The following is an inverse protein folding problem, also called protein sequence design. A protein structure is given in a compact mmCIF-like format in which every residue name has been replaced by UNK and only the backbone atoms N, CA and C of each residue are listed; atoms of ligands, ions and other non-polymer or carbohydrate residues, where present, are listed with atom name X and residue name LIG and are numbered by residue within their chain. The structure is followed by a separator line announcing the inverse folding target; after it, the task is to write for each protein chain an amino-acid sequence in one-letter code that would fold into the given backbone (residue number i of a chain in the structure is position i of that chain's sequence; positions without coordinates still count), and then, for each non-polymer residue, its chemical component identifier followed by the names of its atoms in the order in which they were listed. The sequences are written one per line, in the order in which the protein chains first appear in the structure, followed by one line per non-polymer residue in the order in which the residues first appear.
data_IF_317676935518
#
_entry.id   IF_317676935518
#
_cell.length_a   1.000
_cell.length_b   1.000
_cell.length_c   1.000
_cell.angle_alpha   90.00
_cell.angle_beta   90.00
_cell.angle_gamma   90.00
#
_symmetry.space_group_name_H-M   'P 1'
#
loop_
_entity.id
_entity.type
_entity.pdbx_description
1 polymer ?
#
# COMPACT_ATOMS: atom_id res chain seq x y z
N UNK A 1 32.02 10.61 -2.50
CA UNK A 1 31.63 10.20 -1.26
C UNK A 1 30.19 10.06 -2.14
N UNK A 2 29.20 9.09 -2.20
CA UNK A 2 28.14 8.49 -2.43
C UNK A 2 27.06 9.64 -2.20
N UNK A 3 25.90 10.19 -2.74
CA UNK A 3 25.19 10.97 -1.48
C UNK A 3 24.11 9.91 -1.03
N UNK A 4 23.76 9.99 -0.28
CA UNK A 4 22.78 9.27 0.75
C UNK A 4 21.46 9.71 0.49
N UNK A 5 20.53 9.05 -0.17
CA UNK A 5 19.07 9.34 -0.15
C UNK A 5 18.18 8.81 0.25
N UNK A 6 18.34 7.35 1.11
CA UNK A 6 17.90 6.99 1.97
C UNK A 6 18.12 6.74 3.37
N UNK A 7 17.10 7.00 4.57
CA UNK A 7 17.71 6.59 5.75
C UNK A 7 16.72 5.73 6.64
N UNK A 8 16.95 5.01 7.17
CA UNK A 8 16.09 3.59 7.90
C UNK A 8 15.29 4.66 9.18
N UNK A 9 14.73 4.47 9.65
CA UNK A 9 13.86 5.03 10.63
C UNK A 9 14.49 5.05 11.94
N UNK A 10 15.81 4.24 11.95
CA UNK A 10 16.80 4.26 12.69
C UNK A 10 18.03 5.03 12.64
N UNK A 11 17.93 5.38 11.55
CA UNK A 11 19.00 6.09 11.29
C UNK A 11 18.81 7.51 11.61
N UNK A 12 17.74 8.43 11.47
CA UNK A 12 17.19 9.68 11.51
C UNK A 12 16.75 9.69 13.12
N UNK A 13 16.14 11.31 13.10
CA UNK A 13 15.92 12.04 14.08
C UNK A 13 15.01 13.19 14.22
N UNK A 14 14.34 13.67 15.49
CA UNK A 14 13.13 14.82 15.39
C UNK A 14 13.70 16.28 14.44
N UNK A 15 15.21 16.08 14.96
CA UNK A 15 15.85 17.49 14.31
C UNK A 15 15.87 17.48 12.28
N UNK A 16 16.15 15.83 12.13
CA UNK A 16 16.09 15.86 10.55
C UNK A 16 14.77 16.40 9.46
N UNK A 17 14.00 17.19 9.89
CA UNK A 17 12.53 17.58 9.47
C UNK A 17 13.05 18.24 8.24
N UNK A 18 14.20 18.91 7.89
CA UNK A 18 14.54 19.25 6.50
C UNK A 18 14.96 17.93 5.12
N UNK A 19 15.57 17.51 5.93
CA UNK A 19 16.11 16.08 5.08
C UNK A 19 15.06 15.15 5.12
N UNK A 20 14.71 14.38 5.94
CA UNK A 20 13.48 13.51 5.98
C UNK A 20 11.96 13.99 5.95
N UNK A 21 11.90 15.09 5.90
CA UNK A 21 10.15 15.40 6.06
C UNK A 21 9.69 15.36 7.56
N UNK A 22 8.53 15.98 7.42
CA UNK A 22 7.51 16.04 8.91
C UNK A 22 7.26 14.44 9.43
N UNK A 23 6.65 13.95 8.19
CA UNK A 23 6.14 12.52 8.74
C UNK A 23 7.70 11.48 9.07
N UNK A 24 8.63 11.62 8.42
CA UNK A 24 10.20 10.83 8.21
C UNK A 24 10.67 11.06 9.53
N UNK A 25 10.89 12.09 9.52
CA UNK A 25 11.60 12.70 10.88
C UNK A 25 10.93 12.65 12.46
N UNK A 26 9.32 12.61 12.22
CA UNK A 26 8.53 12.13 13.62
C UNK A 26 8.73 10.77 13.80
N UNK A 27 8.86 9.52 12.40
CA UNK A 27 9.01 8.02 12.51
C UNK A 27 10.00 8.11 13.17
N UNK A 28 11.16 8.19 12.81
CA UNK A 28 12.54 8.22 12.97
C UNK A 28 12.82 8.50 14.78
N UNK A 29 12.37 9.83 15.04
CA UNK A 29 11.96 9.76 16.60
C UNK A 29 11.01 9.02 17.40
N UNK A 30 9.85 8.24 16.94
CA UNK A 30 9.32 7.59 17.77
C UNK A 30 9.86 5.89 17.84
N UNK A 31 10.45 5.67 16.87
CA UNK A 31 11.20 4.67 16.75
C UNK A 31 12.58 4.60 17.85
N UNK A 32 13.29 5.81 17.90
CA UNK A 32 14.53 5.93 18.58
C UNK A 32 13.95 5.95 20.31
N UNK A 33 12.64 6.34 20.45
CA UNK A 33 12.28 6.81 21.94
C UNK A 33 11.78 5.34 22.38
N UNK A 34 11.58 4.17 20.57
CA UNK A 34 11.33 2.75 21.84
C UNK A 34 9.61 2.78 21.17
N UNK A 35 8.87 3.41 20.37
CA UNK A 35 7.79 2.90 20.02
C UNK A 35 7.58 1.70 18.78
N UNK A 36 6.17 1.60 19.28
CA UNK A 36 6.45 -0.18 18.38
C UNK A 36 5.60 0.95 17.06
N UNK A 37 6.74 1.29 16.23
CA UNK A 37 6.84 1.61 14.82
C UNK A 37 7.11 0.78 14.13
N UNK A 38 6.51 -0.05 12.79
CA UNK A 38 6.81 -0.88 11.60
C UNK A 38 8.49 -0.32 11.41
N UNK A 39 9.27 -1.27 10.89
CA UNK A 39 10.22 -1.37 10.22
C UNK A 39 9.99 -0.24 8.65
N UNK A 40 11.23 0.53 8.34
CA UNK A 40 11.19 1.57 7.33
C UNK A 40 11.90 2.41 6.76
N UNK A 41 12.24 2.88 5.53
CA UNK A 41 13.03 4.07 5.37
C UNK A 41 12.42 5.14 4.60
N UNK A 42 12.66 6.13 4.83
CA UNK A 42 12.35 7.67 4.04
C UNK A 42 13.43 7.86 3.09
N UNK A 43 12.51 8.38 2.08
CA UNK A 43 13.61 8.59 0.83
C UNK A 43 13.38 10.11 1.42
N UNK A 44 14.54 10.84 1.03
CA UNK A 44 15.18 12.57 1.64
C UNK A 44 14.25 13.07 0.50
N UNK A 45 13.97 14.65 1.34
CA UNK A 45 13.52 15.71 0.47
C UNK A 45 15.00 16.45 -0.75
N UNK A 46 15.92 15.46 -0.64
CA UNK A 46 17.28 16.17 -1.53
C UNK A 46 16.82 15.13 -2.57
N UNK A 47 16.44 13.46 -2.47
CA UNK A 47 16.39 13.09 -3.59
C UNK A 47 15.21 13.55 -4.53
N UNK A 48 13.69 14.01 -3.57
CA UNK A 48 12.88 14.37 -4.84
C UNK A 48 13.53 16.39 -5.21
N UNK A 49 14.70 16.68 -4.93
CA UNK A 49 15.23 17.82 -5.24
C UNK A 49 15.57 17.88 -6.67
N UNK A 50 16.32 16.23 -6.38
CA UNK A 50 17.39 16.12 -7.69
C UNK A 50 16.75 15.52 -8.69
N UNK A 51 15.39 14.30 -8.10
CA UNK A 51 14.42 14.39 -9.51
C UNK A 51 14.08 15.16 -10.29
N UNK A 52 13.09 16.54 -9.73
CA UNK A 52 12.85 18.08 -10.05
C UNK A 52 14.55 18.32 -10.91
N UNK A 53 15.20 18.67 -10.60
CA UNK A 53 16.88 19.01 -11.59
C UNK A 53 17.23 17.52 -12.63
N UNK A 54 16.89 16.99 -12.80
CA UNK A 54 16.74 15.54 -13.63
C UNK A 54 15.42 15.59 -14.41
N UNK A 55 15.30 16.55 -14.73
CA UNK A 55 13.68 16.66 -15.83
C UNK A 55 12.75 15.70 -15.40
N UNK A 56 12.42 15.47 -13.85
CA UNK A 56 11.50 14.50 -13.41
C UNK A 56 12.03 13.07 -14.25
N UNK A 57 13.18 12.65 -13.99
CA UNK A 57 13.64 11.35 -13.70
C UNK A 57 14.48 11.14 -12.74
N UNK A 58 14.19 9.42 -12.02
CA UNK A 58 14.67 8.92 -11.12
C UNK A 58 15.84 8.41 -11.80
N UNK A 59 17.35 8.88 -11.32
CA UNK A 59 18.54 8.54 -11.98
C UNK A 59 18.98 7.11 -10.84
N UNK A 60 19.64 7.06 -11.50
CA UNK A 60 20.14 5.16 -11.05
C UNK A 60 20.94 5.56 -9.60
N UNK A 61 21.49 6.05 -9.28
CA UNK A 61 22.28 6.12 -7.42
C UNK A 61 20.82 6.17 -6.66
N UNK A 62 20.04 6.84 -7.42
CA UNK A 62 18.46 6.80 -5.96
C UNK A 62 18.06 5.71 -5.93
N UNK A 63 17.96 5.24 -7.34
CA UNK A 63 17.47 3.92 -7.40
C UNK A 63 17.91 2.88 -6.93
N UNK A 64 19.22 3.07 -6.79
CA UNK A 64 20.46 1.58 -6.42
C UNK A 64 19.89 1.96 -4.78
N UNK A 65 20.38 2.99 -4.63
CA UNK A 65 19.80 3.10 -2.64
C UNK A 65 18.56 2.77 -2.19
N UNK A 66 17.51 3.40 -3.06
CA UNK A 66 15.71 2.58 -2.76
C UNK A 66 15.79 1.62 -2.23
N UNK A 67 16.55 0.19 -3.57
CA UNK A 67 16.43 -0.96 -3.42
C UNK A 67 17.31 -1.80 -2.54
N UNK A 68 18.85 -0.91 -2.63
CA UNK A 68 19.74 -1.49 -0.91
C UNK A 68 18.54 -1.42 0.16
N UNK A 69 17.89 -0.64 0.31
CA UNK A 69 16.71 -0.32 1.67
C UNK A 69 15.60 -1.22 1.56
N UNK A 70 14.95 -1.50 0.80
CA UNK A 70 14.15 -2.81 0.19
C UNK A 70 14.82 -4.22 0.58
N UNK A 71 15.78 -4.19 0.27
CA UNK A 71 16.78 -5.71 0.75
C UNK A 71 16.78 -5.37 2.09
N UNK A 72 17.56 -4.48 2.67
CA UNK A 72 17.57 -4.14 4.30
C UNK A 72 16.44 -4.57 5.11
N UNK A 73 14.97 -4.28 4.36
CA UNK A 73 13.90 -4.36 4.83
C UNK A 73 13.14 -5.71 4.81
N UNK A 74 13.71 -6.24 3.94
CA UNK A 74 13.45 -7.75 3.65
C UNK A 74 14.70 -8.94 4.38
N UNK A 75 15.72 -8.48 4.80
CA UNK A 75 16.54 -9.04 5.80
C UNK A 75 15.90 -9.23 7.62
N UNK A 76 15.66 -7.53 7.86
CA UNK A 76 14.98 -7.28 8.83
C UNK A 76 13.71 -8.03 9.58
N UNK A 77 12.89 -8.16 8.22
CA UNK A 77 11.38 -8.61 8.81
C UNK A 77 11.39 -10.25 8.00
N UNK A 78 12.21 -10.65 7.52
CA UNK A 78 12.20 -12.22 6.98
C UNK A 78 11.19 -11.99 6.03
N UNK A 79 10.81 -11.30 5.17
CA UNK A 79 9.91 -11.09 4.25
C UNK A 79 10.66 -10.57 2.78
N UNK A 80 9.92 -11.08 1.74
CA UNK A 80 10.52 -10.81 0.60
C UNK A 80 9.63 -10.08 -0.46
N UNK A 81 9.80 -8.91 -1.03
CA UNK A 81 8.88 -8.16 -1.64
C UNK A 81 8.50 -8.72 -3.05
N UNK A 82 7.29 -8.57 -3.04
CA UNK A 82 6.76 -9.67 -4.43
C UNK A 82 6.71 -11.28 -4.57
N UNK A 83 6.94 -11.49 -2.99
CA UNK A 83 7.40 -13.18 -2.44
C UNK A 83 5.51 -13.69 -2.53
N UNK A 84 5.22 -15.04 -3.32
CA UNK A 84 3.64 -15.17 -3.63
C UNK A 84 3.22 -15.72 -2.19
N UNK A 85 4.33 -16.41 -1.01
CA UNK A 85 3.93 -16.53 -0.21
C UNK A 85 4.07 -16.43 0.93
N UNK A 86 4.89 -15.80 1.16
CA UNK A 86 5.64 -14.76 2.35
C UNK A 86 5.77 -13.16 2.16
N UNK A 87 4.80 -12.37 1.07
CA UNK A 87 5.23 -11.29 0.82
C UNK A 87 5.35 -10.16 1.72
N UNK A 88 6.48 -9.63 1.47
CA UNK A 88 6.40 -8.16 2.34
C UNK A 88 5.41 -7.09 1.74
N UNK A 89 4.64 -6.69 2.28
CA UNK A 89 3.58 -5.58 2.17
C UNK A 89 4.17 -4.62 2.60
N UNK A 90 4.52 -3.31 1.83
CA UNK A 90 4.45 -1.55 2.28
C UNK A 90 3.60 -0.87 1.76
N UNK A 91 3.70 0.21 2.84
CA UNK A 91 2.50 1.51 2.75
C UNK A 91 3.57 2.34 2.14
N UNK A 92 3.40 2.86 1.04
CA UNK A 92 3.91 4.48 0.39
C UNK A 92 3.72 5.26 0.52
N UNK A 93 4.10 6.30 1.92
CA UNK A 93 3.18 7.70 1.65
C UNK A 93 4.02 8.78 1.36
N UNK A 94 3.66 9.40 0.61
CA UNK A 94 4.37 11.25 0.37
C UNK A 94 4.47 11.62 1.50
N UNK A 95 5.46 12.41 1.65
CA UNK A 95 6.15 13.38 2.70
C UNK A 95 6.06 14.43 2.25
N UNK A 96 6.05 16.19 2.82
CA UNK A 96 6.77 17.26 2.64
C UNK A 96 7.18 17.61 3.89
N UNK A 97 8.17 18.77 3.92
CA UNK A 97 8.54 19.94 5.24
C UNK A 97 7.71 20.16 5.73
N UNK A 98 6.08 20.62 5.64
CA UNK A 98 5.35 20.83 6.00
C UNK A 98 4.24 20.35 5.89
N UNK A 99 3.37 20.09 7.13
CA UNK A 99 2.10 18.81 7.22
C UNK A 99 1.10 19.55 6.00
N UNK A 100 0.36 19.25 5.27
CA UNK A 100 -0.45 19.22 4.51
C UNK A 100 -1.72 18.46 4.69
N UNK A 101 -2.30 18.68 5.15
CA UNK A 101 -3.36 17.44 5.77
C UNK A 101 -4.60 17.16 4.42
N UNK A 102 -4.73 15.87 4.01
CA UNK A 102 -5.74 15.24 3.00
C UNK A 102 -5.31 15.95 1.43
N UNK A 103 -3.72 16.51 1.36
CA UNK A 103 -3.10 16.69 0.26
C UNK A 103 -2.21 15.96 -0.16
N UNK A 104 -1.85 14.36 0.47
CA UNK A 104 -0.58 13.32 0.76
C UNK A 104 -0.95 12.27 0.33
N UNK A 105 -0.72 11.51 -0.78
CA UNK A 105 -1.25 10.16 -0.90
C UNK A 105 -0.41 9.28 0.10
N UNK A 106 -1.47 8.38 -0.03
CA UNK A 106 -0.93 6.85 0.81
C UNK A 106 -1.16 5.69 -0.60
N UNK A 107 -0.27 4.95 -0.64
CA UNK A 107 -0.56 3.66 -1.19
C UNK A 107 -0.59 2.45 -0.08
N UNK A 108 -1.36 1.72 0.01
CA UNK A 108 -1.48 0.56 1.05
C UNK A 108 -1.26 -0.94 0.25
N UNK A 109 -0.34 -1.62 0.77
CA UNK A 109 -0.15 -2.77 0.71
C UNK A 109 0.59 -3.16 -0.70
N UNK A 110 1.30 -1.97 -1.55
CA UNK A 110 2.21 -2.11 -1.98
C UNK A 110 3.15 -3.87 -2.00
N UNK A 111 3.09 -4.43 -2.97
CA UNK A 111 3.61 -5.84 -3.34
C UNK A 111 3.20 -7.01 -3.28
N UNK A 112 1.45 -6.62 -2.90
CA UNK A 112 0.68 -7.86 -3.46
C UNK A 112 0.59 -7.57 -4.84
N UNK A 113 0.56 -9.11 -5.34
CA UNK A 113 0.14 -9.09 -7.11
C UNK A 113 -0.93 -10.30 -6.85
N UNK A 114 -1.49 -10.86 -7.84
CA UNK A 114 -2.54 -12.07 -8.45
C UNK A 114 -2.13 -13.35 -7.62
N UNK A 115 -0.57 -13.58 -7.35
CA UNK A 115 -0.28 -14.57 -6.57
C UNK A 115 -0.18 -14.42 -5.23
N UNK A 116 0.52 -13.33 -4.97
CA UNK A 116 0.52 -13.12 -3.87
C UNK A 116 -0.68 -13.15 -2.19
N UNK A 117 -1.84 -12.68 -3.34
CA UNK A 117 -3.08 -12.22 -2.68
C UNK A 117 -3.69 -14.23 -2.34
N UNK A 118 -3.57 -14.55 -3.22
CA UNK A 118 -3.51 -16.54 -2.92
C UNK A 118 -2.61 -16.75 -1.87
N UNK A 119 -1.28 -16.50 -1.88
CA UNK A 119 -0.81 -16.34 -0.42
C UNK A 119 -0.79 -15.94 0.83
N UNK A 120 -1.61 -14.89 0.72
CA UNK A 120 -2.22 -13.73 1.85
C UNK A 120 -3.79 -14.35 2.35
N UNK A 121 -4.37 -14.66 1.34
CA UNK A 121 -5.60 -15.33 2.08
C UNK A 121 -5.25 -16.66 2.33
N UNK A 122 -4.83 -18.05 2.03
CA UNK A 122 -4.32 -18.94 2.49
C UNK A 122 -3.73 -18.97 4.21
N UNK A 123 -2.05 -17.76 4.27
CA UNK A 123 -1.92 -17.56 5.28
C UNK A 123 -2.55 -16.70 6.80
N UNK A 124 -3.90 -15.73 6.25
CA UNK A 124 -4.67 -15.34 7.26
C UNK A 124 -6.08 -15.94 7.51
N UNK A 125 -6.23 -17.31 6.68
CA UNK A 125 -7.54 -18.39 6.35
C UNK A 125 -8.47 -17.78 6.34
N UNK A 126 -8.78 -15.80 5.37
CA UNK A 126 -9.48 -15.26 5.08
C UNK A 126 -9.60 -15.10 3.45
N UNK A 127 -10.11 -15.42 2.94
CA UNK A 127 -9.84 -15.13 1.45
C UNK A 127 -10.74 -13.17 1.12
N UNK A 128 -11.35 -13.23 1.97
CA UNK A 128 -12.48 -12.10 1.50
C UNK A 128 -11.35 -10.58 2.34
N UNK A 129 -10.76 -10.70 3.27
CA UNK A 129 -9.75 -9.73 3.69
C UNK A 129 -8.28 -9.63 2.70
N UNK A 130 -7.76 -10.43 2.39
CA UNK A 130 -7.11 -10.71 1.05
C UNK A 130 -7.23 -10.22 0.29
N UNK A 131 -8.41 -10.52 -0.35
CA UNK A 131 -8.46 -10.03 -1.98
C UNK A 131 -9.46 -8.36 -1.70
N UNK A 132 -9.86 -7.84 -0.65
CA UNK A 132 -10.17 -6.47 -0.42
C UNK A 132 -9.00 -5.69 -0.17
N UNK A 133 -7.99 -6.36 0.57
CA UNK A 133 -6.48 -5.55 0.40
C UNK A 133 -6.09 -5.61 -0.91
N UNK A 134 -5.96 -6.28 -1.89
CA UNK A 134 -5.77 -6.57 -3.16
C UNK A 134 -6.42 -5.45 -3.72
N UNK A 135 -7.41 -5.22 -3.85
CA UNK A 135 -8.81 -4.28 -4.63
C UNK A 135 -8.45 -3.07 -4.10
N UNK A 136 -8.21 -2.94 -2.82
CA UNK A 136 -7.47 -1.37 -2.23
C UNK A 136 -6.48 -0.93 -2.73
N UNK A 137 -5.58 -1.82 -2.75
CA UNK A 137 -4.14 -1.84 -3.54
C UNK A 137 -4.12 -1.26 -4.87
N UNK A 138 -5.01 -1.92 -5.67
CA UNK A 138 -5.15 -1.74 -7.17
C UNK A 138 -6.07 -0.46 -7.79
N UNK A 139 -6.64 -0.17 -6.83
CA UNK A 139 -7.64 0.87 -7.00
C UNK A 139 -6.46 2.33 -6.31
N UNK A 140 -6.00 2.63 -5.12
CA UNK A 140 -4.85 3.21 -4.77
C UNK A 140 -3.97 3.63 -5.95
N UNK A 141 -3.45 2.53 -6.43
CA UNK A 141 -2.13 2.74 -7.08
C UNK A 141 -2.62 3.38 -9.00
N UNK A 142 -4.01 2.87 -9.03
CA UNK A 142 -4.49 3.29 -10.30
C UNK A 142 -4.85 4.93 -10.10
N UNK A 143 -5.24 5.12 -9.07
CA UNK A 143 -5.58 6.56 -8.81
C UNK A 143 -4.63 7.59 -8.64
N UNK A 144 -3.12 7.06 -7.77
CA UNK A 144 -2.28 8.06 -7.26
C UNK A 144 -1.20 8.03 -8.18
N UNK A 145 -0.65 6.75 -8.73
CA UNK A 145 0.33 6.54 -10.17
C UNK A 145 -0.25 6.86 -11.42
N UNK A 146 -1.49 6.29 -11.87
CA UNK A 146 -1.78 5.94 -12.81
C UNK A 146 -2.68 7.16 -13.64
N UNK A 147 -3.04 7.97 -12.69
CA UNK A 147 -3.97 8.83 -12.86
C UNK A 147 -5.49 8.85 -13.00
N UNK A 148 -5.89 7.21 -12.99
CA UNK A 148 -7.08 6.70 -13.17
C UNK A 148 -8.38 7.41 -12.62
N UNK A 149 -9.46 7.91 -12.42
CA UNK A 149 -10.26 8.53 -11.78
C UNK A 149 -11.17 7.39 -10.59
N UNK A 150 -11.09 7.35 -9.47
CA UNK A 150 -11.74 6.42 -8.61
C UNK A 150 -13.40 6.09 -8.47
N UNK A 151 -13.85 7.47 -9.43
CA UNK A 151 -14.93 7.31 -9.87
C UNK A 151 -15.23 5.91 -10.55
N UNK A 152 -14.37 5.45 -11.53
CA UNK A 152 -14.59 4.25 -12.81
C UNK A 152 -14.47 3.34 -11.97
N UNK A 153 -13.52 2.99 -10.73
CA UNK A 153 -13.71 1.77 -9.94
C UNK A 153 -15.02 1.28 -9.19
N UNK A 154 -15.33 2.52 -8.72
CA UNK A 154 -16.99 2.46 -7.77
C UNK A 154 -17.83 2.06 -8.74
N UNK A 155 -18.17 2.62 -9.81
CA UNK A 155 -18.93 2.73 -10.98
C UNK A 155 -19.21 0.85 -11.07
N UNK A 156 -18.19 0.49 -11.53
CA UNK A 156 -17.75 -1.37 -11.57
C UNK A 156 -18.37 -2.24 -10.65
N UNK A 157 -17.38 -1.56 -9.40
CA UNK A 157 -18.05 -2.02 -7.54
C UNK A 157 -19.50 -2.03 -7.07
N UNK A 158 -20.67 -0.99 -7.67
CA UNK A 158 -21.51 -0.69 -7.58
C UNK A 158 -22.55 -1.75 -8.83
N UNK A 159 -21.71 -2.28 -9.86
CA UNK A 159 -22.52 -3.19 -10.96
C UNK A 159 -22.36 -4.52 -10.47
N UNK A 160 -21.40 -4.68 -9.94
CA UNK A 160 -21.50 -6.23 -9.28
C UNK A 160 -22.43 -6.16 -8.29
N UNK A 161 -22.12 -5.11 -6.97
CA UNK A 161 -23.33 -5.04 -6.00
C UNK A 161 -24.34 -5.37 -6.60
N UNK A 162 -25.13 -4.91 -7.71
CA UNK A 162 -26.33 -4.85 -7.90
C UNK A 162 -26.83 -6.26 -8.51
N UNK A 163 -25.72 -7.01 -9.26
CA UNK A 163 -25.87 -8.06 -9.82
C UNK A 163 -26.16 -8.84 -8.63
N UNK A 164 -25.34 -9.06 -7.85
CA UNK A 164 -25.24 -9.69 -6.81
C UNK A 164 -26.69 -9.73 -5.95
N UNK A 165 -27.01 -8.69 -5.12
CA UNK A 165 -28.25 -8.45 -5.00
C UNK A 165 -29.43 -9.21 -5.87
N UNK A 166 -29.48 -8.97 -7.31
CA UNK A 166 -30.79 -9.52 -8.22
C UNK A 166 -30.26 -11.12 -8.08
N UNK A 167 -29.03 -11.94 -8.26
CA UNK A 167 -28.85 -13.19 -7.75
C UNK A 167 -29.28 -13.34 -6.76
N UNK A 168 -28.99 -12.86 -5.59
CA UNK A 168 -29.93 -13.66 -4.44
C UNK A 168 -31.07 -12.88 -4.42
N UNK A 169 -31.71 -12.18 -4.92
CA UNK A 169 -33.09 -12.61 -4.58
C UNK A 169 -34.15 -13.35 -5.38
N UNK A 170 -33.41 -13.71 -6.94
CA UNK A 170 -33.96 -14.62 -7.21
C UNK A 170 -33.81 -15.85 -6.89
N UNK A 171 -33.01 -16.38 -5.96
CA UNK A 171 -32.70 -17.50 -5.06
C UNK A 171 -33.58 -17.65 -4.24
N UNK A 172 -33.44 -16.29 -3.44
CA UNK A 172 -34.61 -16.56 -2.34
C UNK A 172 -36.34 -16.99 -2.48
N UNK A 173 -36.57 -16.22 -4.31
CA UNK A 173 -37.98 -16.59 -4.60
C UNK A 173 -38.12 -17.76 -5.02
N UNK A 174 -37.30 -19.27 -5.35
CA UNK A 174 -36.83 -20.21 -5.72
C UNK A 174 -37.28 -21.26 -4.75
N UNK A 175 -36.44 -20.66 -3.39
CA UNK A 175 -36.68 -21.52 -2.36
C UNK A 175 -38.31 -21.42 -1.41
N UNK A 176 -38.93 -20.42 -1.91
CA UNK A 176 -40.44 -19.80 -1.42
C UNK A 176 -41.53 -20.32 -2.02
N UNK A 177 -41.10 -20.82 -3.22
CA UNK A 177 -41.88 -21.84 -4.11
C UNK A 177 -41.81 -22.95 -3.84
N UNK A 178 -40.30 -23.51 -3.82
CA UNK A 178 -40.40 -25.16 -3.18
C UNK A 178 -40.81 -25.57 -1.94
N UNK A 179 -41.65 -24.14 -0.88
CA UNK A 179 -41.86 -24.70 0.37
C UNK A 179 -43.76 -24.24 0.51
N UNK A 180 -44.38 -24.64 -0.41
CA UNK A 180 -45.81 -24.67 -0.89
C UNK A 180 -46.10 -26.34 -0.48
N UNK A 181 -46.97 -26.82 0.61
CA UNK A 181 -47.64 -27.83 0.55
C UNK A 181 -48.37 -28.16 -0.15
N UNK A 182 -48.22 -29.19 -1.05
CA UNK A 182 -49.25 -29.58 -2.14
C UNK A 182 -50.97 -29.99 -1.09
N UNK A 183 -51.70 -29.40 -0.55
CA UNK A 183 -53.09 -29.41 -0.09
C UNK A 183 -53.75 -30.83 -1.39
N UNK A 184 -53.85 -31.96 -0.70
CA UNK A 184 -54.53 -32.65 -0.94
C UNK A 184 -55.34 -32.71 -1.01
#
# INVERSE_FOLDING_TARGET
MSKKYCYLFTEGNANMRELLGGKGANLAEMTNIGLPVPQGFTITTEACTQYYADGRQINDEITADIFEHVKGLEKITGKTFGDNENPLLVSVRSGARQSMPGMMDTILNLGLNDEAVEGLAKKTNNARFAYDCYRRFVQMFADVVMMVPKSLFEVEIDKMKEADRKSTRLNSSHNRESRMPSSA
#
